data_IF_541579793204
#
_entry.id   IF_541579793204
#
_cell.length_a   1.000
_cell.length_b   1.000
_cell.length_c   1.000
_cell.angle_alpha   90.00
_cell.angle_beta   90.00
_cell.angle_gamma   90.00
#
_symmetry.space_group_name_H-M   'P 1'
#
loop_
_entity.id
_entity.type
_entity.pdbx_description
1 polymer ?
#
# COMPACT_ATOMS: atom_id res chain seq x y z
N UNK A 1 13.77 -19.73 12.20
CA UNK A 1 15.38 -20.61 11.72
C UNK A 1 16.19 -20.55 10.05
N UNK A 2 16.71 -21.37 9.89
CA UNK A 2 17.71 -21.30 8.54
C UNK A 2 16.53 -21.39 7.60
N UNK A 3 15.69 -22.33 8.13
CA UNK A 3 14.15 -22.87 7.05
C UNK A 3 13.48 -20.96 7.15
N UNK A 4 13.48 -20.68 7.83
CA UNK A 4 12.28 -19.53 7.36
C UNK A 4 12.43 -18.27 7.25
N UNK A 5 14.31 -18.01 7.33
CA UNK A 5 14.73 -17.27 6.43
C UNK A 5 14.61 -17.78 4.40
N UNK A 6 15.44 -18.82 4.65
CA UNK A 6 15.08 -18.91 3.03
C UNK A 6 13.30 -18.74 2.30
N UNK A 7 12.24 -19.43 3.40
CA UNK A 7 10.63 -19.03 2.82
C UNK A 7 10.30 -17.56 2.60
N UNK A 8 11.17 -16.75 3.64
CA UNK A 8 10.84 -15.49 3.66
C UNK A 8 12.19 -14.62 2.25
N UNK A 9 12.95 -15.60 1.79
CA UNK A 9 13.52 -15.07 0.91
C UNK A 9 12.81 -15.41 -0.75
N UNK A 10 12.32 -16.88 -0.41
CA UNK A 10 11.05 -16.84 -1.65
C UNK A 10 9.62 -15.91 -1.69
N UNK A 11 9.57 -15.81 -0.10
CA UNK A 11 8.67 -14.79 -0.36
C UNK A 11 8.72 -12.87 -0.93
N UNK A 12 9.91 -12.69 -0.68
CA UNK A 12 10.31 -11.53 -1.38
C UNK A 12 10.45 -11.71 -2.90
N UNK A 13 10.89 -12.66 -3.25
CA UNK A 13 11.01 -12.75 -5.00
C UNK A 13 9.42 -13.20 -5.34
N UNK A 14 9.02 -13.90 -4.73
CA UNK A 14 7.35 -13.75 -5.30
C UNK A 14 6.43 -12.54 -5.35
N UNK A 15 6.63 -11.49 -4.64
CA UNK A 15 6.14 -10.42 -4.38
C UNK A 15 7.04 -8.96 -4.65
N UNK A 16 8.48 -8.99 -5.08
CA UNK A 16 8.50 -8.15 -5.69
C UNK A 16 8.05 -7.22 -6.43
N UNK A 17 6.96 -7.18 -7.80
CA UNK A 17 6.24 -5.98 -8.43
C UNK A 17 5.41 -5.36 -7.11
N UNK A 18 5.28 -5.73 -6.25
CA UNK A 18 4.63 -4.39 -4.54
C UNK A 18 5.52 -4.46 -3.48
N UNK A 19 6.18 -5.58 -2.70
CA UNK A 19 6.75 -5.48 -1.64
C UNK A 19 7.59 -4.34 -1.49
N UNK A 20 8.78 -4.19 -2.42
CA UNK A 20 9.73 -3.30 -2.18
C UNK A 20 8.81 -1.65 -2.39
N UNK A 21 7.78 -1.45 -2.71
CA UNK A 21 7.29 0.03 -3.10
C UNK A 21 6.57 0.14 -1.49
N UNK A 22 5.87 -1.22 -1.38
CA UNK A 22 5.33 -0.94 0.23
C UNK A 22 6.35 -0.70 1.27
N UNK A 23 7.29 -1.39 1.41
CA UNK A 23 7.36 -1.57 2.85
C UNK A 23 8.64 -0.32 2.51
N UNK A 24 9.18 0.36 1.51
CA UNK A 24 9.75 1.87 1.55
C UNK A 24 8.74 2.59 2.26
N UNK A 25 7.61 2.70 1.35
CA UNK A 25 6.40 3.57 1.34
C UNK A 25 5.96 3.31 3.11
N UNK A 26 5.80 2.65 3.81
CA UNK A 26 5.47 2.11 5.21
C UNK A 26 6.46 3.06 5.97
N UNK A 27 7.98 2.73 5.36
CA UNK A 27 9.10 3.06 6.18
C UNK A 27 9.03 4.76 6.68
N UNK A 28 8.42 4.86 5.22
CA UNK A 28 8.74 6.57 5.09
C UNK A 28 7.52 7.17 6.15
N UNK A 29 6.67 6.24 5.79
CA UNK A 29 4.94 6.98 5.98
C UNK A 29 5.25 6.82 7.51
N UNK A 30 6.08 6.29 8.26
CA UNK A 30 6.50 6.04 9.69
C UNK A 30 6.93 7.46 10.26
N UNK A 31 8.11 7.93 9.27
CA UNK A 31 9.03 9.42 9.71
C UNK A 31 8.01 10.71 9.38
N UNK A 32 7.32 10.72 8.45
CA UNK A 32 6.36 11.54 7.85
C UNK A 32 4.94 12.12 8.93
N UNK A 33 4.23 10.24 9.21
CA UNK A 33 3.15 10.49 10.28
C UNK A 33 2.13 10.37 9.48
N UNK A 34 1.25 11.24 9.60
CA UNK A 34 -0.10 11.48 9.16
C UNK A 34 -0.25 12.33 7.73
N UNK A 35 1.19 12.97 7.22
CA UNK A 35 1.52 13.35 6.52
C UNK A 35 1.06 12.96 4.71
N UNK A 36 0.21 13.09 4.21
CA UNK A 36 0.27 12.97 2.32
C UNK A 36 1.55 12.28 1.45
N UNK A 37 1.58 11.48 1.19
CA UNK A 37 3.59 11.43 0.20
C UNK A 37 3.48 12.06 -0.59
N UNK A 38 2.58 13.27 -1.28
CA UNK A 38 2.57 14.52 -2.15
C UNK A 38 3.23 15.18 -0.99
N UNK A 39 3.02 15.55 0.13
CA UNK A 39 3.72 16.75 0.90
C UNK A 39 4.86 16.23 1.38
N UNK A 40 5.66 15.04 1.01
CA UNK A 40 6.65 14.72 1.32
C UNK A 40 7.96 15.66 0.62
N UNK A 41 9.06 15.52 1.11
CA UNK A 41 10.73 16.27 0.33
C UNK A 41 10.48 15.93 -1.07
N UNK A 42 10.48 16.97 -2.05
CA UNK A 42 10.17 16.76 -3.12
C UNK A 42 10.89 15.62 -4.11
N UNK A 43 12.12 15.62 -3.56
CA UNK A 43 12.71 13.81 -4.76
C UNK A 43 12.40 12.61 -3.46
N UNK A 44 11.32 12.65 -2.64
CA UNK A 44 10.60 11.67 -2.41
C UNK A 44 9.23 11.22 -3.00
N UNK A 45 8.69 12.37 -2.91
CA UNK A 45 7.05 12.35 -3.38
C UNK A 45 7.16 12.26 -4.70
N UNK A 46 8.41 12.77 -5.56
CA UNK A 46 8.25 12.64 -6.97
C UNK A 46 9.10 11.02 -7.71
N UNK A 47 9.50 10.51 -6.48
CA UNK A 47 10.29 8.97 -6.85
C UNK A 47 11.76 9.05 -7.04
N UNK A 48 12.53 10.17 -7.19
CA UNK A 48 14.20 10.47 -8.01
C UNK A 48 14.77 9.30 -7.38
N UNK A 49 15.72 8.69 -8.27
CA UNK A 49 15.96 7.68 -7.98
C UNK A 49 17.31 7.79 -7.20
N UNK A 50 17.95 8.44 -6.91
CA UNK A 50 19.19 8.80 -5.91
C UNK A 50 18.42 9.38 -4.45
N UNK A 51 17.63 9.66 -4.38
CA UNK A 51 16.64 9.70 -3.22
C UNK A 51 15.86 8.64 -2.46
N UNK A 52 15.60 7.69 -3.52
CA UNK A 52 14.95 6.43 -3.17
C UNK A 52 16.06 5.44 -2.59
N UNK A 53 17.22 5.44 -3.09
CA UNK A 53 18.69 4.87 -2.48
C UNK A 53 18.84 5.17 -1.59
N UNK A 54 19.06 6.18 -1.31
CA UNK A 54 19.15 7.32 -0.05
C UNK A 54 18.21 6.44 1.40
N UNK A 55 17.11 7.02 0.71
CA UNK A 55 15.76 5.92 1.65
C UNK A 55 15.95 4.40 1.86
N UNK A 56 16.10 4.11 1.00
CA UNK A 56 16.59 2.62 1.16
C UNK A 56 17.56 2.36 2.00
N UNK A 57 18.55 2.72 2.45
CA UNK A 57 19.45 2.78 2.81
C UNK A 57 19.52 3.00 4.09
N UNK A 58 19.02 4.40 4.54
CA UNK A 58 18.39 4.72 5.85
C UNK A 58 17.58 3.84 6.83
N UNK A 59 16.56 3.28 5.78
CA UNK A 59 15.57 3.42 6.15
C UNK A 59 15.33 1.63 6.45
N UNK A 60 16.89 0.49 6.27
CA UNK A 60 16.65 -0.63 5.81
C UNK A 60 16.44 -1.37 6.85
N UNK A 61 16.43 -1.77 8.54
CA UNK A 61 16.02 -2.15 9.64
C UNK A 61 14.51 -1.71 9.30
N UNK A 62 13.94 -1.06 9.16
CA UNK A 62 12.55 -0.51 8.71
C UNK A 62 11.69 -0.99 7.81
N UNK A 63 12.39 -1.30 7.04
CA UNK A 63 12.10 -2.06 5.45
C UNK A 63 11.90 -3.51 5.84
N UNK A 64 13.10 -3.78 6.32
CA UNK A 64 12.98 -5.31 6.60
C UNK A 64 11.99 -5.76 7.51
N UNK A 65 11.55 -4.59 8.46
CA UNK A 65 10.55 -5.17 9.75
C UNK A 65 9.27 -5.35 9.05
N UNK A 66 8.88 -3.97 7.43
CA UNK A 66 7.51 -4.16 7.00
C UNK A 66 7.36 -5.51 5.63
N UNK A 67 8.63 -5.89 5.48
CA UNK A 67 8.41 -7.03 4.63
C UNK A 67 8.61 -8.51 5.64
N UNK A 68 8.83 -8.30 6.82
CA UNK A 68 8.88 -9.39 7.79
C UNK A 68 6.98 -9.36 8.09
N UNK A 69 6.81 -8.46 8.52
CA UNK A 69 5.24 -8.35 8.53
C UNK A 69 4.29 -8.92 7.38
N UNK A 70 4.35 -8.41 6.05
CA UNK A 70 3.93 -8.83 4.94
C UNK A 70 4.01 -10.59 5.16
N UNK A 71 5.48 -10.91 5.12
CA UNK A 71 5.55 -12.74 5.12
C UNK A 71 4.77 -12.80 6.24
N UNK A 72 4.72 -12.64 7.50
CA UNK A 72 3.86 -13.32 8.24
C UNK A 72 2.52 -13.09 8.25
N UNK A 73 1.81 -11.84 7.90
CA UNK A 73 0.49 -12.10 7.51
C UNK A 73 0.34 -13.26 6.38
N UNK A 74 1.08 -13.19 5.15
CA UNK A 74 1.09 -13.93 4.52
C UNK A 74 1.00 -15.56 4.63
N UNK A 75 1.73 -16.02 5.25
CA UNK A 75 2.39 -17.10 5.83
C UNK A 75 0.84 -17.83 6.92
N UNK A 76 0.59 -16.67 8.07
CA UNK A 76 -0.75 -16.82 8.38
C UNK A 76 -2.22 -17.42 7.69
N UNK A 77 -2.42 -16.57 6.59
CA UNK A 77 -3.69 -16.53 5.84
C UNK A 77 -3.30 -17.68 4.76
N UNK A 78 -2.20 -17.74 4.32
CA UNK A 78 -2.07 -19.08 3.34
C UNK A 78 -2.58 -20.90 4.26
N UNK A 79 -2.14 -20.72 6.09
CA UNK A 79 -2.67 -21.79 6.81
C UNK A 79 -4.16 -21.63 6.85
N UNK A 80 -4.87 -20.87 7.08
CA UNK A 80 -6.25 -20.16 7.56
C UNK A 80 -7.14 -20.75 6.27
N UNK A 81 -6.77 -20.30 5.06
CA UNK A 81 -7.55 -20.72 3.74
C UNK A 81 -7.34 -21.86 3.39
N UNK A 82 -5.94 -22.24 3.83
CA UNK A 82 -5.74 -24.06 3.58
C UNK A 82 -6.47 -24.80 5.13
N UNK A 83 -6.89 -24.60 5.94
CA UNK A 83 -7.71 -24.97 6.54
C UNK A 83 -9.64 -24.92 6.47
N UNK A 84 -9.71 -24.07 5.90
CA UNK A 84 -11.18 -23.48 5.51
C UNK A 84 -11.53 -24.36 4.47
N UNK A 85 -10.42 -24.05 3.47
CA UNK A 85 -10.58 -24.87 2.14
C UNK A 85 -10.44 -26.64 2.75
N UNK A 86 -10.09 -27.20 3.45
CA UNK A 86 -10.03 -28.20 3.91
C UNK A 86 -11.47 -28.92 4.81
N UNK A 87 -12.30 -27.89 4.66
CA UNK A 87 -13.68 -28.26 5.38
C UNK A 87 -14.81 -27.98 4.41
N UNK A 88 -14.61 -27.51 2.96
CA UNK A 88 -15.36 -27.08 2.44
C UNK A 88 -16.24 -25.91 2.41
N UNK A 89 -15.42 -24.81 3.31
CA UNK A 89 -15.48 -23.52 3.25
C UNK A 89 -14.88 -23.23 2.32
N UNK A 90 -15.15 -22.07 1.55
CA UNK A 90 -15.37 -21.10 0.47
C UNK A 90 -14.94 -19.96 1.50
N UNK A 91 -13.42 -19.05 1.11
CA UNK A 91 -13.57 -17.86 1.06
C UNK A 91 -13.54 -16.75 0.23
N UNK A 92 -14.51 -15.68 0.14
CA UNK A 92 -14.80 -14.46 -0.56
C UNK A 92 -14.16 -13.24 0.06
N UNK A 93 -13.29 -12.91 -1.27
CA UNK A 93 -12.51 -11.40 -0.67
C UNK A 93 -13.31 -10.18 -1.04
N UNK A 94 -13.13 -9.29 -0.77
CA UNK A 94 -13.55 -7.88 -1.15
C UNK A 94 -12.51 -7.18 -1.49
N UNK A 95 -12.87 -6.46 -2.46
CA UNK A 95 -11.73 -5.96 -3.06
C UNK A 95 -11.90 -4.61 -3.58
N UNK A 96 -11.94 -3.14 -2.86
CA UNK A 96 -12.07 -1.95 -2.97
C UNK A 96 -12.21 -1.51 -4.56
N UNK A 97 -13.02 -1.19 -4.93
CA UNK A 97 -12.65 -0.57 -6.93
C UNK A 97 -12.21 0.49 -6.87
N UNK A 98 -11.88 1.46 -5.48
CA UNK A 98 -11.19 2.58 -5.73
C UNK A 98 -9.91 2.82 -4.54
N UNK A 99 -8.60 3.36 -4.38
CA UNK A 99 -7.47 3.56 -3.84
C UNK A 99 -7.17 4.95 -3.30
N UNK A 100 -7.10 4.56 -1.92
CA UNK A 100 -6.91 5.83 -1.05
C UNK A 100 -5.29 6.56 -1.57
N UNK A 101 -5.96 8.18 -1.87
CA UNK A 101 -4.68 8.78 -1.98
C UNK A 101 -3.09 8.64 -1.87
N UNK A 102 -3.77 8.23 -0.30
CA UNK A 102 -2.39 8.22 1.01
C UNK A 102 -1.93 6.54 0.56
N UNK A 103 -1.46 5.90 -0.49
CA UNK A 103 -1.06 4.33 -0.78
C UNK A 103 0.04 4.78 -1.44
N UNK A 104 0.68 3.18 -1.15
CA UNK A 104 1.82 2.51 -1.61
C UNK A 104 1.64 2.30 -3.27
N UNK A 105 0.53 2.26 -3.56
CA UNK A 105 0.45 2.11 -4.87
C UNK A 105 0.32 3.27 -6.00
N UNK A 106 -0.48 4.84 -5.08
CA UNK A 106 -0.69 5.64 -6.31
C UNK A 106 0.58 6.59 -5.80
N UNK A 107 1.49 6.42 -4.75
CA UNK A 107 2.79 6.95 -4.59
C UNK A 107 3.72 6.43 -5.78
N UNK A 108 3.46 4.83 -5.76
CA UNK A 108 4.91 4.26 -6.68
C UNK A 108 4.11 4.53 -8.66
N UNK A 109 2.97 4.66 -8.35
CA UNK A 109 2.35 4.68 -9.56
C UNK A 109 1.09 6.05 -9.96
N UNK A 110 1.91 6.94 -9.77
CA UNK A 110 1.06 7.76 -10.29
C UNK A 110 0.88 7.98 -11.54
N UNK A 111 1.29 7.83 -12.59
CA UNK A 111 0.45 7.49 -13.85
C UNK A 111 -0.45 6.84 -13.90
N UNK A 112 -1.38 6.03 -12.98
CA UNK A 112 -2.53 5.58 -13.07
C UNK A 112 -3.45 6.08 -12.20
N UNK A 113 -3.16 7.56 -12.40
CA UNK A 113 -3.98 8.47 -11.60
C UNK A 113 -4.44 9.55 -12.15
N UNK A 114 -5.25 10.26 -11.87
CA UNK A 114 -5.43 11.85 -12.46
C UNK A 114 -5.56 12.39 -11.11
N UNK A 115 -3.83 13.10 -11.17
CA UNK A 115 -3.39 13.89 -10.41
C UNK A 115 -2.90 14.57 -11.31
N UNK A 116 -2.55 16.30 -10.41
CA UNK A 116 -1.67 17.12 -11.01
C UNK A 116 -0.11 16.98 -10.60
N UNK A 117 0.56 18.01 -11.12
CA UNK A 117 2.26 18.02 -10.90
C UNK A 117 2.41 18.02 -9.72
N UNK A 118 1.83 18.78 -8.71
CA UNK A 118 1.72 18.46 -6.91
C UNK A 118 1.49 17.23 -6.77
N UNK A 119 1.12 15.86 -7.49
CA UNK A 119 0.58 14.63 -7.14
C UNK A 119 -1.19 14.91 -6.28
N UNK A 120 -1.56 16.09 -6.01
CA UNK A 120 -2.70 16.31 -5.80
C UNK A 120 -3.81 15.40 -6.72
N UNK A 121 -5.35 15.18 -5.96
CA UNK A 121 -6.21 14.42 -7.32
C UNK A 121 -6.90 15.26 -8.03
N UNK A 122 -7.35 15.58 -9.54
CA UNK A 122 -7.87 16.74 -10.02
C UNK A 122 -9.22 15.92 -9.97
N UNK A 123 -9.62 14.84 -10.42
CA UNK A 123 -10.85 14.37 -9.49
C UNK A 123 -10.73 13.49 -8.63
N UNK A 124 -11.93 13.37 -8.26
CA UNK A 124 -12.33 12.79 -6.89
C UNK A 124 -13.73 11.51 -6.75
N UNK A 125 -13.75 10.41 -6.81
CA UNK A 125 -14.83 9.45 -6.68
C UNK A 125 -15.85 9.91 -5.83
N UNK A 126 -16.75 9.70 -6.22
CA UNK A 126 -18.38 9.86 -5.70
C UNK A 126 -19.58 9.25 -6.03
N UNK A 127 -20.29 9.12 -5.66
CA UNK A 127 -22.10 8.76 -5.77
C UNK A 127 -23.01 9.86 -6.69
N UNK A 128 -23.00 9.92 -7.98
CA UNK A 128 -23.99 10.91 -8.57
C UNK A 128 -25.22 10.98 -7.12
N UNK A 129 -25.97 11.82 -7.47
CA UNK A 129 -26.86 12.39 -6.11
C UNK A 129 -28.29 11.43 -6.32
N UNK A 130 -28.58 10.28 -5.28
CA UNK A 130 -29.84 9.17 -5.53
C UNK A 130 -30.99 9.85 -4.66
N UNK A 131 -32.00 9.03 -4.31
CA UNK A 131 -33.13 9.28 -3.69
C UNK A 131 -33.28 9.15 -2.18
N UNK A 132 -31.46 8.77 -2.01
CA UNK A 132 -31.16 8.77 -0.41
C UNK A 132 -30.94 10.03 0.30
N UNK A 133 -31.40 10.51 1.72
CA UNK A 133 -30.43 11.31 1.88
C UNK A 133 -29.05 11.42 2.33
N UNK A 134 -27.89 11.63 2.94
CA UNK A 134 -26.37 11.30 3.05
C UNK A 134 -26.58 11.42 4.33
N UNK A 135 -26.38 10.13 4.93
CA UNK A 135 -25.66 10.08 6.38
C UNK A 135 -24.70 11.17 6.50
N UNK A 136 -24.25 11.75 7.80
CA UNK A 136 -23.75 13.49 8.01
C UNK A 136 -22.33 12.68 7.87
N UNK A 137 -21.75 13.44 6.95
CA UNK A 137 -20.77 13.66 5.93
C UNK A 137 -19.65 14.33 7.18
N UNK A 138 -18.75 13.24 7.73
CA UNK A 138 -17.81 13.56 8.84
C UNK A 138 -16.86 12.91 8.87
N UNK A 139 -16.14 12.40 7.46
CA UNK A 139 -14.89 11.47 7.33
C UNK A 139 -14.40 11.08 5.81
N UNK A 140 -14.78 12.00 4.83
CA UNK A 140 -14.44 11.93 3.41
C UNK A 140 -12.92 11.56 3.56
N UNK A 141 -12.71 9.94 3.31
CA UNK A 141 -11.69 9.82 2.93
C UNK A 141 -11.56 10.34 1.31
N UNK A 142 -10.32 11.07 1.02
CA UNK A 142 -10.06 11.69 -1.21
C UNK A 142 -9.55 10.10 -1.48
N UNK A 143 -10.89 9.85 -2.06
CA UNK A 143 -10.51 8.20 -2.82
C UNK A 143 -10.76 8.62 -4.34
N UNK A 144 -9.14 8.21 -4.97
CA UNK A 144 -9.19 8.51 -6.20
C UNK A 144 -9.15 7.28 -7.02
N UNK A 145 -9.74 7.53 -8.64
CA UNK A 145 -10.26 6.99 -9.28
C UNK A 145 -8.87 6.44 -10.25
N UNK A 146 -8.61 4.63 -10.34
CA UNK A 146 -7.70 4.27 -11.68
C UNK A 146 -8.30 4.71 -13.13
#
# INVERSE_FOLDING_TARGET
>A
TPQERAELATFRTEHTAWLDDYALFMALSEQFGERLWSTWDAPLARREASALKQARAEHAPRIEFWVFAQWCFFRQWAALRAYANGKGVSLVGDMPIFISLNSADVWARPDLFQLDDAGKPTVVAGVPPDYFPPPDSAGATRTIAG
#
